data_IF_082401647978
#
_entry.id   IF_082401647978
#
_cell.length_a   1.000
_cell.length_b   1.000
_cell.length_c   1.000
_cell.angle_alpha   90.00
_cell.angle_beta   90.00
_cell.angle_gamma   90.00
#
_symmetry.space_group_name_H-M   'P 1'
#
loop_
_entity.id
_entity.type
_entity.pdbx_description
1 polymer ?
#
# COMPACT_ATOMS: atom_id res chain seq x y z
N UNK A 1 10.87 12.48 -10.15
CA UNK A 1 9.99 13.46 -10.55
C UNK A 1 8.53 13.23 -9.78
N UNK A 2 8.27 13.82 -8.71
CA UNK A 2 7.15 13.32 -7.83
C UNK A 2 5.75 13.33 -8.59
N UNK A 3 5.02 12.52 -8.31
CA UNK A 3 3.52 12.02 -8.76
C UNK A 3 2.56 13.73 -8.33
N UNK A 4 2.88 14.79 -7.37
CA UNK A 4 2.41 15.18 -7.34
C UNK A 4 2.90 16.51 -8.49
N UNK A 5 4.23 16.28 -8.64
CA UNK A 5 4.75 17.74 -9.52
C UNK A 5 4.10 16.92 -11.00
N UNK A 6 3.53 16.17 -11.58
CA UNK A 6 3.07 15.73 -12.88
C UNK A 6 1.80 15.91 -12.49
N UNK A 7 0.84 15.88 -11.17
CA UNK A 7 -0.25 16.39 -11.14
C UNK A 7 -1.08 17.56 -11.20
N UNK A 8 0.23 18.47 -10.90
CA UNK A 8 -0.27 20.20 -10.47
C UNK A 8 0.56 20.85 -11.74
N UNK A 9 1.73 20.29 -12.27
CA UNK A 9 2.79 21.34 -12.82
C UNK A 9 4.02 22.34 -12.55
N UNK A 10 4.53 22.45 -12.85
CA UNK A 10 5.69 23.07 -12.34
C UNK A 10 4.98 24.51 -11.36
N UNK A 11 4.08 24.12 -10.42
CA UNK A 11 3.90 25.29 -9.78
C UNK A 11 4.43 25.76 -8.88
N UNK A 12 5.56 26.89 -8.67
CA UNK A 12 6.32 27.80 -7.26
C UNK A 12 4.89 27.42 -5.78
N UNK A 13 4.09 28.13 -6.00
CA UNK A 13 3.32 28.47 -4.84
C UNK A 13 2.17 27.88 -4.83
N UNK A 14 1.61 27.02 -3.46
CA UNK A 14 0.28 26.19 -3.14
C UNK A 14 -0.58 25.04 -3.77
N UNK A 15 0.24 23.67 -4.27
CA UNK A 15 -0.33 23.08 -5.20
C UNK A 15 -1.72 22.66 -4.84
N UNK A 16 -2.09 22.85 -3.45
CA UNK A 16 -3.02 22.02 -3.15
C UNK A 16 -4.80 22.92 -3.62
N UNK A 17 -4.63 24.45 -3.18
CA UNK A 17 -5.40 25.34 -3.65
C UNK A 17 -5.92 25.84 -5.22
N UNK A 18 -4.70 25.46 -6.11
CA UNK A 18 -5.10 25.08 -7.91
C UNK A 18 -5.83 23.84 -7.93
N UNK A 19 -6.20 22.58 -7.29
CA UNK A 19 -6.42 21.48 -7.60
C UNK A 19 -8.18 21.29 -7.43
N UNK A 20 -8.68 21.25 -8.56
CA UNK A 20 -10.26 21.19 -8.62
C UNK A 20 -10.45 19.70 -8.24
N UNK A 21 -11.76 19.80 -7.70
CA UNK A 21 -12.46 18.45 -7.43
C UNK A 21 -12.60 17.31 -8.37
N UNK A 22 -13.14 18.13 -9.71
CA UNK A 22 -13.27 17.82 -10.38
C UNK A 22 -11.70 16.62 -11.72
N UNK A 23 -10.74 17.49 -11.61
CA UNK A 23 -9.12 17.57 -11.82
C UNK A 23 -9.05 15.73 -10.94
N UNK A 24 -9.04 15.79 -9.33
CA UNK A 24 -9.21 14.88 -8.69
C UNK A 24 -9.85 13.89 -9.07
N UNK A 25 -10.89 14.09 -9.03
CA UNK A 25 -12.09 12.87 -9.25
C UNK A 25 -11.37 12.15 -11.16
N UNK A 26 -11.10 12.99 -11.93
CA UNK A 26 -10.99 13.04 -13.45
C UNK A 26 -9.14 11.86 -13.13
N UNK A 27 -8.63 11.59 -12.57
CA UNK A 27 -7.51 11.01 -11.98
C UNK A 27 -7.61 10.04 -11.21
N UNK A 28 -8.36 10.06 -10.03
CA UNK A 28 -8.84 9.16 -9.09
C UNK A 28 -9.67 8.13 -10.44
N UNK A 29 -10.29 8.18 -11.07
CA UNK A 29 -10.93 7.19 -12.33
C UNK A 29 -10.00 6.86 -13.27
N UNK A 30 -9.15 7.51 -13.21
CA UNK A 30 -7.96 6.85 -14.37
C UNK A 30 -6.80 6.08 -13.39
N UNK A 31 -6.43 6.28 -12.32
CA UNK A 31 -5.80 5.62 -11.72
C UNK A 31 -6.73 4.34 -10.94
N UNK A 32 -7.80 4.47 -10.80
CA UNK A 32 -8.77 2.88 -10.82
C UNK A 32 -9.00 2.12 -12.00
N UNK A 33 -8.59 2.77 -12.99
CA UNK A 33 -9.02 1.86 -14.01
C UNK A 33 -7.36 1.70 -14.65
N UNK A 34 -6.32 1.78 -13.95
CA UNK A 34 -5.22 1.27 -14.21
C UNK A 34 -4.88 -0.23 -13.19
N UNK A 35 -5.31 0.36 -11.75
CA UNK A 35 -5.00 -1.06 -11.06
C UNK A 35 -5.87 -1.90 -11.05
N UNK A 36 -7.19 -1.92 -11.92
CA UNK A 36 -8.14 -2.47 -12.44
C UNK A 36 -7.28 -3.56 -13.63
N UNK A 37 -6.75 -2.84 -14.19
CA UNK A 37 -5.95 -3.47 -15.51
C UNK A 37 -4.74 -4.07 -14.84
N UNK A 38 -4.18 -3.74 -14.01
CA UNK A 38 -2.89 -4.52 -13.45
C UNK A 38 -3.13 -6.20 -13.18
N UNK A 39 -4.28 -5.82 -12.20
CA UNK A 39 -5.05 -7.18 -11.47
C UNK A 39 -5.32 -7.84 -12.39
N UNK A 40 -6.34 -7.63 -13.68
CA UNK A 40 -6.25 -8.55 -14.41
C UNK A 40 -5.07 -9.16 -15.16
N UNK A 41 -3.78 -8.03 -15.52
CA UNK A 41 -2.73 -8.82 -15.73
C UNK A 41 -2.24 -9.83 -15.23
N UNK A 42 -1.84 -9.24 -13.87
CA UNK A 42 -1.01 -10.07 -13.01
C UNK A 42 -2.32 -11.65 -12.69
N UNK A 43 -3.50 -11.67 -12.93
CA UNK A 43 -4.55 -12.86 -13.34
C UNK A 43 -4.01 -13.86 -13.85
N UNK A 44 -3.61 -13.44 -14.95
CA UNK A 44 -3.83 -13.66 -16.17
C UNK A 44 -2.40 -14.43 -16.34
N UNK A 45 -1.32 -13.83 -15.84
CA UNK A 45 0.23 -14.22 -15.78
C UNK A 45 0.04 -15.59 -14.88
N UNK A 46 -0.62 -15.15 -13.53
CA UNK A 46 -0.73 -16.50 -13.07
C UNK A 46 -1.53 -17.97 -13.09
N UNK A 47 -2.27 -17.99 -14.15
CA UNK A 47 -3.35 -18.77 -14.82
C UNK A 47 -2.25 -19.47 -16.01
N UNK A 48 -1.41 -18.86 -16.17
CA UNK A 48 -0.54 -18.91 -17.45
C UNK A 48 0.78 -19.81 -16.54
N UNK A 49 1.09 -19.32 -15.81
CA UNK A 49 2.28 -20.23 -14.55
C UNK A 49 1.64 -21.60 -14.39
N UNK A 50 0.41 -21.24 -13.79
CA UNK A 50 -0.52 -22.70 -13.40
C UNK A 50 -0.42 -23.68 -14.69
N UNK A 51 -0.85 -23.31 -15.66
CA UNK A 51 -1.04 -24.15 -17.30
C UNK A 51 0.47 -24.94 -17.31
N UNK A 52 1.57 -24.03 -17.26
CA UNK A 52 3.00 -24.14 -17.64
C UNK A 52 3.09 -25.26 -16.60
N UNK A 53 3.06 -25.30 -15.33
CA UNK A 53 3.50 -25.95 -14.56
C UNK A 53 2.64 -27.04 -14.76
N UNK A 54 1.39 -27.36 -15.19
CA UNK A 54 0.88 -28.83 -15.19
C UNK A 54 1.28 -29.44 -16.36
N UNK A 55 1.53 -28.75 -17.64
CA UNK A 55 2.41 -29.49 -18.64
C UNK A 55 3.89 -30.03 -18.21
N UNK A 56 4.53 -29.15 -17.32
CA UNK A 56 5.63 -29.65 -17.15
C UNK A 56 5.71 -31.52 -15.93
N UNK A 57 4.57 -31.47 -15.76
CA UNK A 57 4.55 -33.39 -15.02
C UNK A 57 4.05 -34.09 -16.28
N UNK A 58 4.95 -35.11 -16.25
CA UNK A 58 5.22 -36.02 -16.80
C UNK A 58 5.66 -35.75 -18.23
N UNK A 59 6.23 -34.39 -18.35
CA UNK A 59 6.67 -34.40 -19.72
C UNK A 59 8.67 -34.73 -19.60
N UNK A 60 9.39 -34.69 -20.75
CA UNK A 60 10.76 -34.88 -20.84
C UNK A 60 11.83 -34.03 -20.44
N UNK A 61 12.84 -34.27 -19.96
CA UNK A 61 13.55 -33.27 -19.20
C UNK A 61 14.27 -32.27 -20.49
N UNK A 62 13.70 -32.23 -21.42
CA UNK A 62 14.28 -30.86 -22.24
C UNK A 62 13.22 -30.39 -22.20
N UNK A 63 12.14 -30.63 -22.35
CA UNK A 63 10.42 -30.09 -22.35
C UNK A 63 10.52 -29.05 -20.78
N UNK A 64 11.16 -30.04 -19.58
CA UNK A 64 10.51 -29.29 -18.36
C UNK A 64 11.71 -27.89 -18.05
N UNK A 65 13.02 -28.46 -18.87
CA UNK A 65 14.01 -27.28 -18.71
C UNK A 65 13.29 -25.87 -19.49
N UNK A 66 12.73 -26.12 -20.71
CA UNK A 66 11.89 -25.20 -21.23
C UNK A 66 10.83 -24.53 -20.83
N UNK A 67 9.94 -25.19 -20.32
CA UNK A 67 8.87 -24.72 -19.47
C UNK A 67 9.31 -23.98 -18.13
N UNK A 68 10.29 -24.77 -17.71
CA UNK A 68 10.58 -23.99 -15.92
C UNK A 68 11.38 -22.58 -16.42
N UNK A 69 12.42 -22.23 -17.45
CA UNK A 69 12.58 -20.76 -17.95
C UNK A 69 11.47 -19.83 -18.72
N UNK A 70 10.59 -20.38 -19.25
CA UNK A 70 8.95 -19.77 -19.09
C UNK A 70 8.58 -19.60 -18.27
N UNK A 71 8.74 -20.11 -16.68
CA UNK A 71 7.79 -20.33 -15.65
C UNK A 71 8.22 -18.76 -14.66
N UNK A 72 9.86 -19.18 -15.35
CA UNK A 72 11.01 -17.94 -14.16
C UNK A 72 10.32 -16.90 -15.19
N UNK A 73 10.13 -16.52 -16.42
CA UNK A 73 9.97 -15.53 -17.19
C UNK A 73 8.86 -14.76 -16.94
N UNK A 74 7.52 -15.54 -16.31
CA UNK A 74 6.21 -14.91 -16.33
C UNK A 74 6.33 -14.73 -14.61
N UNK A 75 7.12 -15.49 -13.79
CA UNK A 75 7.22 -14.53 -12.62
C UNK A 75 7.79 -13.64 -12.39
N UNK A 76 9.08 -13.31 -13.34
CA UNK A 76 9.82 -12.08 -13.16
C UNK A 76 8.56 -10.80 -13.65
N UNK A 77 7.64 -10.97 -14.87
CA UNK A 77 7.17 -10.19 -15.34
C UNK A 77 5.76 -9.67 -14.23
N UNK A 78 5.18 -10.93 -13.42
CA UNK A 78 4.57 -10.34 -12.73
C UNK A 78 5.02 -9.78 -11.29
N UNK A 79 6.10 -9.83 -10.92
CA UNK A 79 6.95 -9.03 -10.23
C UNK A 79 6.59 -7.65 -10.13
N UNK A 80 7.45 -7.14 -11.64
CA UNK A 80 7.25 -6.35 -12.41
C UNK A 80 6.34 -5.44 -12.13
N UNK A 81 4.82 -6.05 -12.37
CA UNK A 81 3.45 -5.85 -12.57
C UNK A 81 3.20 -5.82 -10.44
N UNK A 82 3.18 -5.88 -9.43
CA UNK A 82 3.24 -5.65 -8.46
C UNK A 82 4.00 -4.64 -7.94
N UNK A 83 4.96 -4.61 -7.92
CA UNK A 83 5.55 -3.52 -8.20
C UNK A 83 4.77 -2.07 -8.67
N UNK A 84 4.45 -1.97 -9.97
CA UNK A 84 3.73 -1.21 -10.85
C UNK A 84 2.38 -0.53 -9.94
N UNK A 85 1.76 -1.89 -9.84
CA UNK A 85 0.54 -1.89 -8.56
C UNK A 85 0.37 -1.12 -7.38
N UNK A 86 1.86 -1.34 -6.98
CA UNK A 86 1.88 -1.04 -5.31
C UNK A 86 2.34 0.83 -5.53
N UNK A 87 2.73 1.29 -6.72
CA UNK A 87 3.45 2.37 -7.26
C UNK A 87 1.76 3.18 -7.48
N UNK A 88 0.68 2.62 -7.85
CA UNK A 88 -0.32 3.33 -8.29
C UNK A 88 -1.53 3.38 -7.45
N UNK A 89 -1.06 1.91 -6.91
CA UNK A 89 -2.24 2.51 -5.72
C UNK A 89 -1.65 3.02 -4.09
N UNK A 90 -0.28 3.65 -4.00
CA UNK A 90 -0.14 4.76 -3.48
C UNK A 90 -0.61 6.30 -4.03
N UNK A 91 -0.34 6.12 -5.19
CA UNK A 91 -0.73 7.50 -5.90
C UNK A 91 -2.34 7.68 -5.73
N UNK A 92 -3.05 6.18 -6.38
CA UNK A 92 -4.66 6.45 -5.52
C UNK A 92 -5.39 6.77 -4.38
N UNK A 93 -4.36 6.07 -3.41
CA UNK A 93 -4.92 6.40 -1.88
C UNK A 93 -4.87 8.44 -1.99
N UNK A 94 -3.08 8.76 -2.42
CA UNK A 94 -2.88 10.16 -2.01
C UNK A 94 -3.84 10.93 -2.65
N UNK A 95 -4.86 10.44 -4.50
CA UNK A 95 -5.63 11.72 -5.14
C UNK A 95 -6.97 11.30 -4.33
N UNK A 96 -7.10 10.21 -3.45
CA UNK A 96 -8.68 9.90 -3.27
C UNK A 96 -8.48 10.85 -1.73
N UNK A 97 -7.39 10.49 -1.07
CA UNK A 97 -7.15 11.61 0.28
C UNK A 97 -7.09 13.23 0.06
N UNK A 98 -6.75 13.30 -1.30
CA UNK A 98 -6.66 14.55 -1.09
C UNK A 98 -8.22 15.31 -1.74
N UNK A 99 -8.95 14.34 -2.68
CA UNK A 99 -10.04 14.86 -3.14
C UNK A 99 -11.15 14.59 -1.72
N UNK A 100 -10.83 14.02 -0.44
CA UNK A 100 -11.49 14.25 0.72
C UNK A 100 -11.46 15.53 1.45
N UNK A 101 -10.18 15.75 1.40
CA UNK A 101 -9.28 16.83 2.05
C UNK A 101 -10.28 18.29 1.48
N UNK A 102 -10.52 18.20 -0.16
CA UNK A 102 -10.68 19.37 -1.10
C UNK A 102 -12.33 19.37 -0.71
N UNK A 103 -13.01 18.72 -0.81
CA UNK A 103 -14.53 17.92 -0.10
C UNK A 103 -14.39 18.48 0.96
N UNK A 104 -13.45 18.71 2.51
CA UNK A 104 -13.81 19.73 3.66
C UNK A 104 -13.38 20.79 3.59
N UNK A 105 -13.20 20.96 2.75
CA UNK A 105 -12.09 22.40 2.57
C UNK A 105 -12.79 23.57 3.51
N UNK A 106 -13.79 23.60 3.51
CA UNK A 106 -14.66 24.98 4.45
C UNK A 106 -14.46 25.02 5.83
N UNK A 107 -15.27 23.42 5.62
CA UNK A 107 -14.86 23.13 7.50
C UNK A 107 -13.21 22.80 7.81
N UNK A 108 -12.12 22.25 6.88
CA UNK A 108 -10.74 22.67 7.69
C UNK A 108 -10.32 24.34 7.58
N UNK A 109 -11.19 25.39 7.01
CA UNK A 109 -10.70 26.62 7.09
C UNK A 109 -11.31 26.79 8.58
N UNK A 110 -12.28 26.47 8.59
CA UNK A 110 -12.90 26.96 10.00
C UNK A 110 -12.20 26.86 10.68
N UNK A 111 -11.74 25.63 11.17
CA UNK A 111 -11.06 25.18 12.28
C UNK A 111 -9.79 25.45 12.04
N UNK A 112 -8.73 26.26 10.69
CA UNK A 112 -7.61 26.56 10.81
C UNK A 112 -6.54 25.59 10.39
N UNK A 113 -7.28 24.06 10.78
CA UNK A 113 -6.35 23.12 9.91
C UNK A 113 -6.07 22.85 8.05
N UNK A 114 -6.39 23.80 7.39
CA UNK A 114 -6.61 23.84 6.07
C UNK A 114 -5.04 24.55 6.19
N UNK A 115 -4.72 25.70 7.13
CA UNK A 115 -3.28 26.32 6.87
C UNK A 115 -2.05 25.45 7.14
N UNK A 116 -2.39 24.31 7.66
CA UNK A 116 -1.05 23.26 8.20
C UNK A 116 -0.97 22.89 7.25
N UNK A 117 -2.28 21.99 6.37
CA UNK A 117 -2.26 21.23 5.39
C UNK A 117 -1.27 22.12 3.78
N UNK A 118 -2.04 23.37 3.73
CA UNK A 118 -1.66 24.04 2.57
C UNK A 118 -0.11 24.39 2.87
N UNK A 119 0.46 24.64 4.09
CA UNK A 119 1.65 25.08 4.35
C UNK A 119 3.03 23.66 3.96
N UNK A 120 2.50 22.66 4.22
CA UNK A 120 2.80 21.14 4.13
C UNK A 120 4.10 21.17 2.63
N UNK A 121 5.03 20.67 2.77
CA UNK A 121 5.82 20.31 1.18
C UNK A 121 5.20 19.50 0.48
N UNK A 122 4.96 20.03 -1.03
CA UNK A 122 4.19 18.69 -1.76
C UNK A 122 4.95 17.63 -1.42
N UNK A 123 6.13 16.92 -1.23
CA UNK A 123 7.11 15.99 -1.44
C UNK A 123 6.12 15.14 -0.02
N UNK A 124 6.49 16.04 1.21
CA UNK A 124 6.23 15.56 2.54
C UNK A 124 3.91 14.66 2.39
N UNK A 125 3.88 15.93 2.04
CA UNK A 125 2.00 15.68 2.02
C UNK A 125 1.58 14.23 0.91
N UNK A 126 2.44 14.51 0.04
CA UNK A 126 2.68 12.83 -0.76
C UNK A 126 2.77 11.98 -0.31
N UNK A 127 3.81 11.41 0.58
CA UNK A 127 3.74 10.59 1.36
C UNK A 127 3.27 10.30 2.19
N UNK A 128 2.72 11.37 3.15
CA UNK A 128 1.84 11.46 4.47
C UNK A 128 0.33 10.89 4.03
N UNK A 129 0.04 11.51 2.93
CA UNK A 129 -1.44 11.17 2.27
C UNK A 129 -1.55 9.63 1.65
N UNK A 130 -0.28 9.42 0.99
CA UNK A 130 -0.12 8.02 0.26
C UNK A 130 -0.37 7.09 0.96
N UNK A 131 0.18 7.01 2.42
CA UNK A 131 0.45 5.56 3.29
C UNK A 131 -0.49 5.50 4.06
N UNK A 132 -2.37 6.46 4.17
CA UNK A 132 -3.32 6.21 4.69
C UNK A 132 -4.79 6.12 3.74
N UNK A 133 -5.56 5.64 4.87
CA UNK A 133 -7.05 5.42 4.42
C UNK A 133 -7.73 6.28 4.71
N UNK A 134 -8.22 7.66 4.27
CA UNK A 134 -9.45 8.71 4.98
C UNK A 134 -10.85 7.68 4.28
N UNK A 135 -11.83 7.57 5.37
CA UNK A 135 -12.77 6.70 4.79
C UNK A 135 -13.93 7.92 4.47
N UNK A 136 -13.44 8.81 4.38
CA UNK A 136 -14.49 10.57 4.51
C UNK A 136 -15.87 9.92 4.62
N UNK A 137 -16.48 9.47 5.23
CA UNK A 137 -17.64 9.06 5.71
C UNK A 137 -18.22 10.39 6.60
N UNK A 138 -17.36 10.88 7.41
CA UNK A 138 -17.51 11.77 8.66
C UNK A 138 -16.14 12.39 8.71
N UNK A 139 -16.71 13.68 8.95
CA UNK A 139 -15.29 14.75 8.86
C UNK A 139 -14.60 14.82 10.22
N UNK A 140 -15.15 14.04 11.38
CA UNK A 140 -14.88 14.26 12.75
C UNK A 140 -13.12 12.83 12.39
N UNK A 141 -13.63 11.70 11.48
CA UNK A 141 -12.91 11.03 11.67
C UNK A 141 -11.91 11.79 10.72
N UNK A 142 -12.19 12.10 9.72
CA UNK A 142 -11.15 12.73 8.56
C UNK A 142 -10.12 14.06 9.53
N UNK A 143 -10.83 14.56 10.40
CA UNK A 143 -9.84 15.11 11.11
C UNK A 143 -8.54 14.51 11.91
N UNK A 144 -9.93 13.48 12.73
CA UNK A 144 -8.81 12.37 13.21
C UNK A 144 -7.57 11.96 12.90
N UNK A 145 -8.02 11.21 11.55
CA UNK A 145 -7.13 10.63 10.15
C UNK A 145 -6.15 11.77 10.26
N UNK A 146 -6.30 12.75 9.81
CA UNK A 146 -5.23 13.83 9.31
C UNK A 146 -4.17 14.54 10.71
N UNK A 147 -5.09 14.69 11.87
CA UNK A 147 -4.54 14.70 13.07
C UNK A 147 -2.97 13.53 13.05
N UNK A 148 -3.64 12.50 13.20
CA UNK A 148 -2.83 10.73 13.28
C UNK A 148 -1.72 11.36 12.34
N UNK A 149 -1.92 11.85 11.20
CA UNK A 149 -1.12 12.25 9.77
C UNK A 149 0.03 12.91 10.34
N UNK A 150 -0.23 13.96 10.63
CA UNK A 150 0.13 15.44 10.62
C UNK A 150 1.52 15.28 12.16
N UNK A 151 1.09 14.12 13.11
CA UNK A 151 1.82 14.50 14.40
C UNK A 151 2.37 13.27 14.59
N UNK A 152 2.68 11.75 14.03
CA UNK A 152 3.67 11.32 13.81
C UNK A 152 4.60 11.91 12.76
N UNK A 153 6.05 11.01 13.21
CA UNK A 153 6.83 11.20 12.90
C UNK A 153 7.08 10.34 11.30
N UNK A 154 8.05 11.00 10.36
CA UNK A 154 7.83 10.27 9.35
C UNK A 154 9.17 8.92 9.29
N UNK A 155 9.56 8.98 10.10
CA UNK A 155 10.10 7.54 10.66
C UNK A 155 9.32 6.59 11.06
N UNK A 156 7.57 6.89 11.39
CA UNK A 156 7.53 5.50 11.93
C UNK A 156 6.05 5.01 10.95
N UNK A 157 6.10 5.58 9.43
CA UNK A 157 5.06 5.35 8.76
C UNK A 157 5.29 3.80 7.34
N UNK A 158 7.40 3.43 7.45
CA UNK A 158 7.48 2.92 6.99
C UNK A 158 7.19 1.42 7.56
N UNK A 159 6.90 1.22 9.13
CA UNK A 159 6.61 -0.09 9.38
C UNK A 159 5.36 -0.95 9.13
N UNK A 160 4.65 0.34 9.45
CA UNK A 160 3.37 -0.31 9.87
C UNK A 160 1.82 -1.22 8.46
N UNK A 161 2.54 -0.19 7.12
CA UNK A 161 1.28 -0.68 6.12
C UNK A 161 1.90 -2.13 5.85
N UNK A 162 3.33 -2.35 5.68
CA UNK A 162 4.02 -4.14 5.46
C UNK A 162 4.06 -4.88 5.99
N UNK A 163 3.42 -5.06 7.39
CA UNK A 163 3.10 -5.39 8.12
C UNK A 163 1.89 -6.05 8.20
N UNK A 164 1.09 -5.11 8.07
CA UNK A 164 -0.71 -5.97 7.62
C UNK A 164 -0.95 -7.10 6.51
N UNK A 165 -0.36 -6.20 5.37
CA UNK A 165 -0.59 -6.93 4.32
C UNK A 165 0.19 -8.29 4.52
N UNK A 166 1.69 -8.22 4.59
CA UNK A 166 1.86 -9.58 4.72
C UNK A 166 1.52 -10.23 5.95
N UNK A 167 1.28 -9.79 7.17
CA UNK A 167 0.17 -10.79 8.02
C UNK A 167 -0.63 -11.35 7.32
N UNK A 168 -1.79 -10.61 6.19
CA UNK A 168 -2.61 -11.12 5.87
C UNK A 168 -1.91 -12.50 4.88
N UNK A 169 -1.45 -12.10 4.06
CA UNK A 169 -0.53 -13.15 2.90
C UNK A 169 -0.02 -13.91 3.67
N UNK A 170 0.23 -14.16 4.73
CA UNK A 170 0.91 -15.42 5.25
C UNK A 170 -0.16 -16.10 5.88
N UNK A 171 -0.94 -15.44 6.27
CA UNK A 171 -2.53 -16.30 7.03
C UNK A 171 -3.17 -17.01 5.69
N UNK A 172 -3.43 -16.22 5.12
CA UNK A 172 -4.10 -16.70 3.40
C UNK A 172 -3.11 -17.63 2.75
N UNK A 173 -1.80 -18.07 3.19
CA UNK A 173 -0.80 -18.88 2.71
C UNK A 173 -1.17 -20.36 3.43
N UNK A 174 -1.41 -20.01 5.16
CA UNK A 174 -1.73 -21.28 5.67
C UNK A 174 -3.12 -21.56 5.69
N UNK A 175 -4.07 -20.85 5.13
CA UNK A 175 -4.80 -21.32 4.72
C UNK A 175 -5.33 -22.12 3.76
N UNK A 176 -4.35 -22.14 2.57
CA UNK A 176 -4.02 -22.53 1.25
C UNK A 176 -3.23 -23.94 1.23
N UNK A 177 -2.30 -23.80 2.07
CA UNK A 177 -1.66 -25.08 2.71
C UNK A 177 -2.02 -26.34 3.05
N UNK A 178 -3.43 -25.55 3.91
CA UNK A 178 -4.08 -26.25 5.06
C UNK A 178 -4.05 -26.29 5.96
N UNK A 179 -3.27 -25.44 6.36
CA UNK A 179 -2.30 -25.55 7.77
C UNK A 179 -3.50 -25.25 9.36
N UNK A 180 -4.73 -24.55 8.72
CA UNK A 180 -5.29 -23.80 9.44
C UNK A 180 -7.30 -23.23 8.92
N UNK A 181 -7.95 -23.93 9.28
CA UNK A 181 -9.23 -23.96 8.91
C UNK A 181 -9.38 -22.21 8.48
N UNK A 182 -10.51 -21.91 7.31
CA UNK A 182 -10.27 -20.52 6.83
C UNK A 182 -11.41 -19.62 8.00
N UNK A 183 -11.97 -20.15 9.13
CA UNK A 183 -12.40 -19.47 10.03
C UNK A 183 -11.84 -19.19 11.78
N UNK A 184 -10.49 -19.78 12.02
CA UNK A 184 -10.04 -19.88 12.94
C UNK A 184 -8.90 -18.63 12.54
N UNK A 185 -8.98 -18.16 11.55
CA UNK A 185 -7.57 -17.17 11.38
C UNK A 185 -7.99 -15.47 11.48
N UNK A 186 -9.28 -15.54 11.14
CA UNK A 186 -9.98 -14.30 11.45
C UNK A 186 -9.50 -13.68 12.96
N UNK A 187 -10.18 -14.82 13.84
CA UNK A 187 -9.90 -14.80 15.37
C UNK A 187 -8.40 -14.30 15.71
N UNK A 188 -7.43 -14.72 15.27
CA UNK A 188 -6.28 -15.08 15.74
C UNK A 188 -5.64 -13.66 14.95
N UNK A 189 -6.11 -12.86 13.94
CA UNK A 189 -4.98 -12.00 13.13
C UNK A 189 -6.01 -10.63 13.61
N UNK A 190 -4.75 -10.42 14.90
CA UNK A 190 -4.72 -9.20 15.63
C UNK A 190 -3.76 -7.57 14.80
N UNK A 191 -5.05 -7.56 14.14
CA UNK A 191 -5.04 -6.38 12.92
C UNK A 191 -4.87 -5.13 13.34
N UNK A 192 -4.66 -5.15 14.92
CA UNK A 192 -5.07 -4.01 15.75
C UNK A 192 -3.84 -4.20 16.47
N UNK A 193 -2.92 -4.56 16.91
CA UNK A 193 -2.17 -4.93 17.60
C UNK A 193 -0.43 -3.98 17.14
N UNK A 194 -0.39 -3.37 17.97
CA UNK A 194 0.68 -2.88 18.47
C UNK A 194 2.31 -3.73 18.19
N UNK A 195 3.50 -3.16 17.63
CA UNK A 195 4.50 -4.03 18.04
C UNK A 195 5.01 -3.68 18.93
N UNK A 196 5.07 -5.00 19.74
CA UNK A 196 5.29 -5.63 21.10
C UNK A 196 6.85 -6.35 20.17
N UNK A 197 7.82 -5.29 20.36
CA UNK A 197 9.10 -6.30 19.89
C UNK A 197 9.10 -6.74 20.96
N UNK A 198 8.88 -8.12 20.95
CA UNK A 198 9.59 -9.01 22.35
C UNK A 198 10.66 -9.71 22.01
N UNK A 199 11.47 -9.34 21.33
CA UNK A 199 12.89 -10.81 20.81
C UNK A 199 14.19 -9.35 21.24
N UNK A 200 14.07 -8.13 21.53
CA UNK A 200 15.39 -7.41 22.51
C UNK A 200 15.60 -7.93 23.64
N UNK A 201 14.58 -8.06 24.57
CA UNK A 201 14.59 -8.47 25.86
C UNK A 201 15.24 -9.55 26.41
N UNK A 202 14.94 -10.78 25.73
CA UNK A 202 15.85 -12.06 25.66
C UNK A 202 17.50 -12.04 24.57
N UNK A 203 17.35 -11.26 24.27
CA UNK A 203 18.50 -10.62 23.82
C UNK A 203 19.45 -10.24 24.48
N UNK A 204 19.00 -9.02 25.27
CA UNK A 204 19.48 -8.44 26.59
C UNK A 204 20.36 -8.99 27.87
N UNK A 205 19.34 -10.13 27.75
CA UNK A 205 19.82 -11.37 28.88
C UNK A 205 20.53 -12.06 29.03
N UNK A 206 20.76 -12.60 27.73
CA UNK A 206 21.75 -13.70 27.49
C UNK A 206 22.96 -12.89 26.69
N UNK A 207 23.29 -12.12 26.79
CA UNK A 207 25.16 -11.04 26.80
C UNK A 207 25.35 -10.57 27.97
N UNK A 208 24.30 -10.35 29.04
CA UNK A 208 24.75 -10.38 29.97
C UNK A 208 24.94 -11.46 30.94
N UNK A 209 24.42 -12.41 30.52
CA UNK A 209 24.64 -14.13 31.26
C UNK A 209 26.03 -14.43 30.51
N UNK A 210 26.93 -14.43 29.61
CA UNK A 210 27.68 -14.46 28.94
C UNK A 210 29.33 -13.38 29.60
N UNK A 211 29.30 -12.41 30.20
CA UNK A 211 30.20 -11.56 30.58
C UNK A 211 30.60 -11.80 32.00
N UNK A 212 29.81 -12.93 32.63
CA UNK A 212 30.38 -12.87 34.26
C UNK A 212 31.25 -14.30 34.12
#
# INVERSE_FOLDING_TARGET
>A
MNFLSRLIGRFQKNPIEKLTIRDLEGERIRLKSKLDRIKKEIKSLDKQKKQLFKEGIGADNLTKKMLAQDIKSIEMEMRLKYKSFQTYQKQFNFVNNLLIVKKYEKELKNIGMWNKISNIQPELLETKLSNVILDGKEFDQTVEGLNKVFEMRIDEFDEEVDGTEKKLLDAWGQVESGEIEGEDIMDNLNLTADEEEEDDKELFKRLEKENK
#
